data_IF_407602449907
#
_entry.id   IF_407602449907
#
_cell.length_a   1.000
_cell.length_b   1.000
_cell.length_c   1.000
_cell.angle_alpha   90.00
_cell.angle_beta   90.00
_cell.angle_gamma   90.00
#
_symmetry.space_group_name_H-M   'P 1'
#
loop_
_entity.id
_entity.type
_entity.pdbx_description
1 polymer ?
#
# COMPACT_ATOMS: atom_id res chain seq x y z
N UNK A 1 0.85 -14.38 -4.77
CA UNK A 1 0.06 -14.53 -3.28
C UNK A 1 -1.07 -13.89 -3.24
N UNK A 2 -2.38 -14.54 -2.49
CA UNK A 2 -3.17 -14.01 -2.19
C UNK A 2 -3.72 -14.40 -0.79
N UNK A 3 -3.76 -13.58 0.23
CA UNK A 3 -4.79 -13.93 1.11
C UNK A 3 -6.01 -14.17 1.61
N UNK A 4 -6.78 -15.17 2.22
CA UNK A 4 -8.13 -15.67 2.10
C UNK A 4 -8.99 -14.77 3.29
N UNK A 5 -9.83 -13.61 3.42
CA UNK A 5 -10.00 -13.26 4.54
C UNK A 5 -11.00 -14.08 5.34
N UNK A 6 -11.78 -15.53 4.07
CA UNK A 6 -12.56 -16.08 4.58
C UNK A 6 -12.07 -16.83 5.77
N UNK A 7 -11.16 -17.98 5.38
CA UNK A 7 -10.26 -19.45 5.90
C UNK A 7 -8.84 -18.86 6.41
N UNK A 8 -8.36 -17.39 6.42
CA UNK A 8 -7.23 -17.02 6.71
C UNK A 8 -5.75 -17.91 6.32
N UNK A 9 -5.72 -18.08 5.25
CA UNK A 9 -4.65 -19.12 4.51
C UNK A 9 -4.37 -17.95 3.66
N UNK A 10 -2.72 -18.32 2.52
CA UNK A 10 -2.20 -17.75 2.36
C UNK A 10 -2.57 -18.75 0.89
N UNK A 11 -3.04 -18.70 -0.49
CA UNK A 11 -3.20 -19.28 -1.57
C UNK A 11 -1.92 -18.63 -2.71
N UNK A 12 -1.74 -19.20 -3.85
CA UNK A 12 -0.88 -18.94 -4.54
C UNK A 12 -1.14 -17.67 -5.90
N UNK A 13 -2.63 -17.43 -5.34
CA UNK A 13 -3.63 -16.52 -6.08
C UNK A 13 -3.84 -16.68 -7.85
N UNK A 14 -3.68 -17.78 -8.59
CA UNK A 14 -3.41 -17.96 -9.92
C UNK A 14 -4.66 -18.23 -10.11
N UNK A 15 -5.82 -18.92 -9.35
CA UNK A 15 -7.21 -19.48 -9.25
C UNK A 15 -7.97 -18.36 -9.12
N UNK A 16 -9.27 -17.65 -9.52
CA UNK A 16 -10.27 -16.87 -9.07
C UNK A 16 -11.04 -17.51 -7.43
N UNK A 17 -11.00 -18.23 -7.25
CA UNK A 17 -10.98 -19.02 -5.27
C UNK A 17 -10.24 -19.58 -4.63
N UNK A 18 -10.74 -19.42 -3.71
CA UNK A 18 -9.77 -20.49 -2.45
C UNK A 18 -9.21 -21.63 -2.78
N UNK A 19 -8.53 -22.03 -2.97
CA UNK A 19 -8.62 -23.71 -2.89
C UNK A 19 -8.36 -24.54 -1.88
N UNK A 20 -8.62 -23.71 -0.47
CA UNK A 20 -8.74 -24.53 0.70
C UNK A 20 -10.39 -24.16 1.21
N UNK A 21 -10.87 -22.88 0.70
CA UNK A 21 -12.24 -23.22 1.20
C UNK A 21 -13.36 -22.51 0.25
N UNK A 22 -12.86 -22.79 -0.82
CA UNK A 22 -13.81 -22.28 -2.34
C UNK A 22 -14.62 -20.94 -2.44
N UNK A 23 -14.39 -19.99 -1.72
CA UNK A 23 -14.61 -18.57 -1.72
C UNK A 23 -13.97 -17.77 -2.94
N UNK A 24 -14.95 -17.22 -3.65
CA UNK A 24 -14.13 -16.42 -4.68
C UNK A 24 -13.50 -14.98 -4.21
N UNK A 25 -12.46 -14.81 -5.11
CA UNK A 25 -11.66 -13.21 -5.13
C UNK A 25 -12.15 -12.52 -6.23
N UNK A 26 -13.35 -11.50 -5.08
CA UNK A 26 -13.52 -10.18 -5.70
C UNK A 26 -14.76 -10.23 -7.13
N UNK A 27 -14.75 -11.79 -7.41
CA UNK A 27 -15.97 -11.90 -9.22
C UNK A 27 -16.46 -12.64 -8.43
N UNK A 28 -18.25 -12.93 -8.83
CA UNK A 28 -19.00 -14.05 -8.54
C UNK A 28 -18.78 -14.96 -9.68
N UNK A 29 -19.12 -16.58 -9.84
CA UNK A 29 -18.79 -17.13 -10.64
C UNK A 29 -20.15 -17.87 -10.69
N UNK A 30 -20.79 -17.99 -11.66
CA UNK A 30 -21.86 -19.33 -12.06
C UNK A 30 -21.63 -20.71 -12.06
N UNK A 31 -22.91 -21.68 -12.07
CA UNK A 31 -22.22 -23.07 -12.33
C UNK A 31 -21.52 -23.45 -13.30
N UNK A 32 -21.68 -22.80 -14.80
CA UNK A 32 -21.24 -22.36 -16.01
C UNK A 32 -19.40 -21.94 -16.05
N UNK A 33 -19.17 -21.66 -14.67
CA UNK A 33 -18.04 -20.75 -14.29
C UNK A 33 -17.40 -19.34 -14.91
N UNK A 34 -18.40 -18.67 -15.42
CA UNK A 34 -18.67 -16.98 -15.79
C UNK A 34 -18.49 -16.06 -14.84
N UNK A 35 -17.65 -15.17 -15.39
CA UNK A 35 -17.41 -14.55 -14.00
C UNK A 35 -18.14 -13.30 -14.15
N UNK A 36 -18.64 -12.82 -12.89
CA UNK A 36 -19.58 -11.86 -12.90
C UNK A 36 -19.26 -10.87 -12.12
N UNK A 37 -19.51 -9.49 -11.96
CA UNK A 37 -19.29 -8.51 -10.89
C UNK A 37 -19.59 -9.14 -9.54
N UNK A 38 -19.13 -8.71 -8.59
CA UNK A 38 -19.53 -8.81 -7.19
C UNK A 38 -20.91 -8.31 -7.05
N UNK A 39 -21.47 -7.14 -7.43
CA UNK A 39 -22.72 -6.91 -7.05
C UNK A 39 -23.97 -7.88 -8.23
N UNK A 40 -23.75 -8.64 -8.89
CA UNK A 40 -24.49 -9.35 -10.18
C UNK A 40 -25.28 -9.92 -9.35
N UNK A 41 -26.50 -10.10 -9.70
CA UNK A 41 -27.54 -10.96 -9.16
C UNK A 41 -28.35 -11.83 -9.85
N UNK A 42 -27.34 -12.18 -11.58
CA UNK A 42 -28.05 -12.96 -12.38
C UNK A 42 -26.46 -13.04 -12.89
N UNK A 43 -26.01 -14.08 -14.18
CA UNK A 43 -24.91 -14.41 -14.83
C UNK A 43 -25.51 -13.20 -15.93
N UNK A 44 -24.60 -12.41 -16.47
CA UNK A 44 -24.59 -11.91 -17.86
C UNK A 44 -24.66 -12.62 -18.83
N UNK A 45 -24.34 -13.87 -19.17
CA UNK A 45 -23.93 -14.92 -20.16
C UNK A 45 -25.05 -15.88 -19.59
N UNK A 46 -25.54 -16.23 -19.25
CA UNK A 46 -26.44 -17.99 -19.37
C UNK A 46 -27.47 -17.21 -18.30
N UNK A 47 -27.94 -16.25 -17.35
CA UNK A 47 -29.16 -16.02 -16.84
C UNK A 47 -29.10 -16.60 -15.51
N UNK A 48 -28.30 -17.26 -15.11
CA UNK A 48 -28.22 -18.74 -14.07
C UNK A 48 -28.11 -17.14 -12.78
N UNK A 49 -29.24 -17.67 -11.81
CA UNK A 49 -29.20 -16.74 -10.51
C UNK A 49 -28.19 -17.24 -9.35
N UNK A 50 -27.76 -18.63 -9.36
CA UNK A 50 -27.27 -19.48 -8.88
C UNK A 50 -25.63 -18.50 -8.63
N UNK A 51 -25.04 -18.08 -7.69
CA UNK A 51 -23.95 -17.11 -8.04
C UNK A 51 -23.06 -17.53 -6.92
N UNK A 52 -21.74 -17.70 -7.07
CA UNK A 52 -20.67 -17.91 -5.83
C UNK A 52 -20.76 -16.78 -5.03
N UNK A 53 -20.69 -17.29 -3.64
CA UNK A 53 -20.58 -16.31 -2.69
C UNK A 53 -19.01 -15.69 -2.47
N UNK A 54 -18.94 -14.31 -2.75
CA UNK A 54 -17.21 -13.68 -2.82
C UNK A 54 -16.82 -13.39 -1.55
N UNK A 55 -15.79 -13.90 -0.93
CA UNK A 55 -14.99 -13.50 0.04
C UNK A 55 -15.01 -11.90 0.69
N UNK A 56 -15.81 -11.87 2.08
CA UNK A 56 -15.80 -10.60 2.55
C UNK A 56 -14.89 -9.82 1.84
N UNK A 57 -15.40 -7.83 1.63
CA UNK A 57 -15.34 -6.63 1.49
C UNK A 57 -13.78 -6.71 2.49
N UNK A 58 -12.74 -6.42 2.00
CA UNK A 58 -11.98 -5.86 3.27
C UNK A 58 -12.18 -4.57 3.81
N UNK A 59 -12.40 -4.06 5.17
CA UNK A 59 -12.54 -3.11 5.75
C UNK A 59 -12.14 -1.53 4.90
N UNK A 60 -13.27 -0.74 4.58
CA UNK A 60 -13.04 0.66 4.10
C UNK A 60 -12.15 1.45 4.71
N UNK A 61 -11.64 1.32 5.69
CA UNK A 61 -10.56 2.02 6.72
C UNK A 61 -9.32 1.43 6.57
N UNK A 62 -8.83 0.53 6.10
CA UNK A 62 -7.74 -0.28 6.27
C UNK A 62 -7.00 0.36 4.77
N UNK A 63 -7.69 0.61 3.97
CA UNK A 63 -7.20 1.39 2.94
C UNK A 63 -6.67 2.64 3.29
N UNK A 64 -7.02 3.76 3.66
CA UNK A 64 -6.50 4.66 3.89
C UNK A 64 -5.20 4.83 5.15
N UNK A 65 -5.39 3.79 5.80
CA UNK A 65 -4.05 3.63 7.17
C UNK A 65 -3.03 3.14 6.17
N UNK A 66 -3.13 2.23 5.21
CA UNK A 66 -2.20 1.34 4.11
C UNK A 66 -1.58 2.78 3.74
N UNK A 67 -2.32 3.68 2.92
CA UNK A 67 -1.56 5.18 2.16
C UNK A 67 -1.25 5.91 3.21
N UNK A 68 -1.95 6.41 4.51
CA UNK A 68 -1.12 6.90 5.34
C UNK A 68 0.07 6.55 5.45
N UNK A 69 0.81 5.08 5.86
CA UNK A 69 1.83 4.49 6.58
C UNK A 69 2.77 4.94 5.54
N UNK A 70 2.44 4.43 3.84
CA UNK A 70 3.09 4.83 3.17
C UNK A 70 3.71 6.40 2.51
N UNK A 71 2.68 7.01 2.79
CA UNK A 71 2.58 8.30 2.20
C UNK A 71 3.73 9.69 3.50
N UNK A 72 3.10 9.18 4.48
CA UNK A 72 3.42 9.82 5.94
C UNK A 72 4.37 10.39 6.19
N UNK A 73 5.87 9.16 6.10
CA UNK A 73 6.84 9.25 6.69
C UNK A 73 8.14 9.83 5.62
N UNK A 74 7.63 9.85 4.47
CA UNK A 74 8.02 10.85 3.51
C UNK A 74 7.97 11.91 3.39
N UNK A 75 6.77 12.44 3.79
CA UNK A 75 5.79 14.09 3.93
C UNK A 75 6.81 14.51 5.43
N UNK A 76 6.86 13.77 5.95
CA UNK A 76 7.73 14.44 7.33
C UNK A 76 8.99 14.22 7.30
N UNK A 77 9.78 13.17 6.42
CA UNK A 77 11.36 13.36 6.50
C UNK A 77 11.41 14.91 5.32
N UNK A 78 10.87 14.88 4.31
CA UNK A 78 10.69 16.27 3.89
C UNK A 78 10.52 17.51 4.18
N UNK A 79 9.83 17.65 5.22
CA UNK A 79 9.37 19.15 6.00
C UNK A 79 10.60 18.83 6.91
N UNK A 80 10.91 18.45 7.13
CA UNK A 80 11.96 18.25 8.60
C UNK A 80 13.32 18.55 8.05
N UNK A 81 13.30 18.40 6.64
CA UNK A 81 14.78 18.72 5.34
C UNK A 81 14.07 20.20 5.08
N UNK A 82 13.26 20.53 4.30
CA UNK A 82 12.81 22.15 4.55
C UNK A 82 12.93 22.66 5.57
N UNK A 83 12.60 22.44 6.84
CA UNK A 83 13.21 23.21 8.07
C UNK A 83 14.73 23.35 8.26
N UNK A 84 15.42 21.97 8.18
CA UNK A 84 16.35 22.04 8.58
C UNK A 84 17.54 22.90 7.51
N UNK A 85 17.44 23.00 6.53
CA UNK A 85 18.10 24.04 5.53
C UNK A 85 17.85 25.29 6.04
N UNK A 86 16.51 25.94 6.32
CA UNK A 86 16.24 27.09 6.46
C UNK A 86 17.51 27.73 7.82
N UNK A 87 17.35 26.66 8.99
CA UNK A 87 18.00 26.68 10.10
C UNK A 87 19.41 26.56 9.87
N UNK A 88 19.79 25.66 9.28
CA UNK A 88 21.43 26.00 7.99
C UNK A 88 21.90 27.14 7.72
N UNK A 89 20.93 27.79 6.75
CA UNK A 89 21.27 29.40 6.21
C UNK A 89 21.38 29.96 7.46
N UNK A 90 20.36 30.30 7.95
CA UNK A 90 20.71 31.07 9.42
C UNK A 90 21.59 31.09 10.49
N UNK A 91 21.96 29.56 10.55
CA UNK A 91 23.57 29.41 11.45
C UNK A 91 24.89 29.52 10.53
N UNK A 92 24.83 30.05 9.35
CA UNK A 92 25.84 29.89 7.85
C UNK A 92 26.43 31.42 8.40
N UNK A 93 24.92 32.55 8.89
CA UNK A 93 25.12 33.79 8.73
C UNK A 93 25.52 34.19 9.94
N UNK A 94 25.16 33.87 11.25
CA UNK A 94 25.01 34.44 12.21
C UNK A 94 27.03 33.91 13.07
N UNK A 95 27.38 32.42 12.96
CA UNK A 95 28.51 32.02 12.91
C UNK A 95 29.24 30.51 12.50
N UNK A 96 30.13 30.58 11.53
CA UNK A 96 31.04 29.86 10.65
C UNK A 96 31.59 28.48 11.38
N UNK A 97 32.04 29.19 13.18
CA UNK A 97 32.76 28.06 13.51
C UNK A 97 32.22 26.54 13.90
N UNK A 98 30.98 26.15 13.46
CA UNK A 98 30.42 25.58 14.33
C UNK A 98 29.54 24.14 13.02
N UNK A 99 29.96 24.34 11.91
CA UNK A 99 29.32 24.06 10.65
C UNK A 99 29.72 22.48 10.48
N UNK A 100 30.39 21.55 10.93
CA UNK A 100 30.85 20.63 9.97
C UNK A 100 29.58 19.55 10.86
N UNK A 101 29.47 19.56 12.44
CA UNK A 101 28.31 18.76 13.29
C UNK A 101 27.30 18.65 12.01
N UNK A 102 26.41 20.54 11.43
CA UNK A 102 25.50 20.50 11.09
C UNK A 102 25.89 19.43 9.62
N UNK A 103 26.75 19.57 9.10
CA UNK A 103 27.05 19.18 7.66
C UNK A 103 26.66 17.37 7.65
N UNK A 104 26.99 17.14 8.67
CA UNK A 104 26.76 15.55 9.16
C UNK A 104 25.45 15.29 8.95
N UNK A 105 24.60 16.24 10.14
CA UNK A 105 23.40 15.52 10.19
C UNK A 105 22.32 15.90 8.77
N UNK A 106 22.52 17.00 8.26
CA UNK A 106 22.38 17.30 6.61
C UNK A 106 22.76 15.39 5.52
N UNK A 107 23.49 15.56 5.66
CA UNK A 107 23.95 14.11 4.91
C UNK A 107 23.49 13.17 5.28
N UNK A 108 23.33 13.11 6.90
CA UNK A 108 22.48 11.96 7.35
C UNK A 108 20.70 11.87 6.97
N UNK A 109 20.32 13.42 6.86
CA UNK A 109 18.78 13.19 7.02
C UNK A 109 18.74 13.28 5.12
N UNK A 110 19.50 13.29 4.43
CA UNK A 110 19.15 12.94 2.70
C UNK A 110 20.14 11.61 2.05
N UNK A 111 19.95 10.92 3.24
CA UNK A 111 20.99 9.38 3.14
C UNK A 111 19.16 8.76 3.64
N UNK A 112 18.91 9.27 4.91
CA UNK A 112 17.48 8.79 5.01
C UNK A 112 16.48 8.56 3.98
N UNK A 113 16.30 10.25 3.27
CA UNK A 113 15.45 10.53 2.56
C UNK A 113 15.80 9.40 1.47
N UNK A 114 16.98 9.37 0.63
CA UNK A 114 17.20 8.39 -0.36
C UNK A 114 16.98 7.26 -0.18
N UNK A 115 16.99 6.18 0.93
CA UNK A 115 16.76 4.93 1.39
C UNK A 115 15.53 4.78 1.09
N UNK A 116 14.52 5.53 2.04
CA UNK A 116 13.73 5.79 1.93
C UNK A 116 12.48 5.62 0.62
N UNK A 117 13.24 6.55 -0.96
CA UNK A 117 12.52 6.39 -1.52
C UNK A 117 13.14 5.43 -2.99
N UNK A 118 14.24 5.04 -2.52
CA UNK A 118 14.76 3.52 -3.20
C UNK A 118 14.27 2.28 -2.82
N UNK A 119 13.76 2.12 -1.44
CA UNK A 119 12.86 1.00 -1.03
C UNK A 119 11.50 0.95 -1.39
N UNK A 120 11.05 2.26 -1.67
CA UNK A 120 9.57 2.56 -2.41
C UNK A 120 9.59 2.14 -3.70
N UNK A 121 10.61 2.07 -4.73
CA UNK A 121 10.67 1.86 -6.00
C UNK A 121 10.43 0.42 -6.40
N UNK A 122 11.31 -0.34 -5.16
CA UNK A 122 11.26 -1.81 -5.05
C UNK A 122 9.88 -2.75 -4.99
N UNK A 123 8.78 -2.02 -4.76
CA UNK A 123 7.51 -2.52 -4.30
C UNK A 123 6.52 -1.85 -5.47
N UNK A 124 6.73 -1.68 -6.69
CA UNK A 124 6.35 -1.29 -7.41
C UNK A 124 6.65 -2.05 -8.44
#
# INVERSE_FOLDING_TARGET
MRYCHNCRHITTGKDPYCNQCGSTYNVRLCPRMHANPRAAKACSQCGATDLSTPAPKTPLYAKPFVLLLGIGPGIFLLLALCVYVVYFGYRLLQNPNNLLPLMLVGFGLGLLLYMWMSLRQRHK
#
